data_IF_819934371309
#
_entry.id   IF_819934371309
#
_cell.length_a   1.000
_cell.length_b   1.000
_cell.length_c   1.000
_cell.angle_alpha   90.00
_cell.angle_beta   90.00
_cell.angle_gamma   90.00
#
_symmetry.space_group_name_H-M   'P 1'
#
loop_
_entity.id
_entity.type
_entity.pdbx_description
1 polymer ?
#
# COMPACT_ATOMS: atom_id res chain seq x y z
N UNK A 1 1.89 -22.67 21.33
CA UNK A 1 1.15 -21.33 21.50
C UNK A 1 2.03 -21.04 23.23
N UNK A 2 2.52 -20.37 23.36
CA UNK A 2 3.24 -19.85 24.32
C UNK A 2 1.74 -19.32 25.53
N UNK A 3 2.52 -20.06 26.86
CA UNK A 3 1.57 -19.75 27.85
C UNK A 3 1.14 -17.94 28.05
N UNK A 4 2.03 -17.34 27.17
CA UNK A 4 1.41 -15.58 27.46
C UNK A 4 0.41 -15.46 26.78
N UNK A 5 0.56 -15.69 25.92
CA UNK A 5 -0.53 -16.05 24.48
C UNK A 5 -1.78 -16.59 24.94
N UNK A 6 -2.04 -17.98 25.74
CA UNK A 6 -3.08 -18.48 26.14
C UNK A 6 -3.25 -17.50 26.82
N UNK A 7 -2.87 -16.95 27.99
CA UNK A 7 -3.53 -15.80 28.98
C UNK A 7 -4.27 -14.66 28.01
N UNK A 8 -3.73 -13.85 27.09
CA UNK A 8 -4.78 -13.69 26.39
C UNK A 8 -5.29 -13.42 25.59
N UNK A 9 -5.56 -14.85 25.24
CA UNK A 9 -6.48 -15.25 24.48
C UNK A 9 -8.04 -15.35 25.20
N UNK A 10 -7.72 -16.14 27.10
CA UNK A 10 -8.64 -15.98 27.51
C UNK A 10 -9.16 -14.61 28.27
N UNK A 11 -8.56 -13.79 28.02
CA UNK A 11 -9.15 -12.23 28.33
C UNK A 11 -10.15 -11.74 27.23
N UNK A 12 -9.90 -12.34 26.05
CA UNK A 12 -10.93 -11.89 25.14
C UNK A 12 -12.06 -12.99 24.78
N UNK A 13 -12.35 -14.42 25.81
CA UNK A 13 -13.29 -14.92 26.07
C UNK A 13 -14.74 -14.45 26.36
N UNK A 14 -14.68 -13.33 27.71
CA UNK A 14 -15.75 -12.96 28.21
C UNK A 14 -17.32 -13.29 27.74
N UNK A 15 -17.40 -12.18 26.18
CA UNK A 15 -18.33 -12.09 25.32
C UNK A 15 -19.12 -13.00 24.89
N UNK A 16 -17.92 -13.96 24.97
CA UNK A 16 -17.87 -15.71 24.00
C UNK A 16 -18.66 -16.42 24.92
N UNK A 17 -19.13 -16.29 26.23
CA UNK A 17 -18.93 -17.38 26.85
C UNK A 17 -20.37 -18.69 26.48
N UNK A 18 -21.19 -17.79 25.67
CA UNK A 18 -22.37 -18.69 25.78
C UNK A 18 -22.36 -19.29 24.32
N UNK A 19 -20.80 -19.20 23.15
CA UNK A 19 -20.67 -19.88 22.36
C UNK A 19 -19.89 -21.00 22.66
N UNK A 20 -19.82 -22.38 21.35
CA UNK A 20 -19.31 -23.31 21.72
C UNK A 20 -18.56 -23.55 20.24
N UNK A 21 -17.87 -24.72 20.27
CA UNK A 21 -18.06 -24.92 18.65
C UNK A 21 -18.98 -26.16 18.49
N UNK A 22 -19.42 -26.08 16.75
CA UNK A 22 -19.85 -27.36 16.57
C UNK A 22 -19.90 -28.31 16.70
N UNK A 23 -21.30 -29.54 16.08
CA UNK A 23 -20.43 -30.92 16.62
C UNK A 23 -19.85 -31.54 15.67
N UNK A 24 -18.74 -32.25 15.81
CA UNK A 24 -18.09 -32.71 14.60
C UNK A 24 -18.78 -33.18 13.80
N UNK A 25 -18.56 -32.86 12.24
CA UNK A 25 -19.13 -33.71 10.77
C UNK A 25 -20.54 -32.61 10.78
N UNK A 26 -20.56 -31.51 11.62
CA UNK A 26 -21.85 -30.82 10.94
C UNK A 26 -21.31 -29.69 9.88
N UNK A 27 -22.14 -30.06 8.79
CA UNK A 27 -22.19 -29.58 7.18
C UNK A 27 -21.95 -28.14 7.12
N UNK A 28 -22.41 -27.06 8.14
CA UNK A 28 -22.87 -26.02 7.89
C UNK A 28 -24.12 -25.82 7.56
N UNK A 29 -24.97 -24.16 7.01
CA UNK A 29 -25.77 -23.86 6.73
C UNK A 29 -25.71 -23.36 5.11
N UNK A 30 -24.74 -23.04 4.71
CA UNK A 30 -24.86 -22.18 3.82
C UNK A 30 -24.96 -23.36 2.22
N UNK A 31 -24.89 -24.61 2.15
CA UNK A 31 -25.11 -24.97 1.04
C UNK A 31 -26.30 -27.15 1.49
N UNK A 32 -26.37 -26.52 3.37
CA UNK A 32 -27.08 -27.92 3.76
C UNK A 32 -28.25 -27.83 2.85
N UNK A 33 -28.98 -29.08 3.68
CA UNK A 33 -30.63 -28.55 3.07
C UNK A 33 -30.99 -28.41 4.76
N UNK A 34 -30.40 -28.52 5.59
CA UNK A 34 -31.14 -28.24 6.76
C UNK A 34 -31.44 -26.48 7.46
N UNK A 35 -32.62 -26.27 7.64
CA UNK A 35 -33.77 -25.55 7.86
C UNK A 35 -32.68 -24.39 8.78
N UNK A 36 -32.32 -23.02 8.49
CA UNK A 36 -31.76 -22.01 8.93
C UNK A 36 -32.63 -20.62 8.98
N UNK A 37 -32.77 -19.79 9.58
CA UNK A 37 -32.83 -18.06 9.31
C UNK A 37 -31.61 -18.22 8.54
N UNK A 38 -31.59 -16.92 7.48
CA UNK A 38 -30.47 -16.32 7.29
C UNK A 38 -30.80 -14.91 7.45
N UNK A 39 -29.68 -14.34 8.27
CA UNK A 39 -29.50 -12.84 8.67
C UNK A 39 -28.31 -12.26 7.55
N UNK A 40 -28.54 -11.08 6.97
CA UNK A 40 -27.21 -10.47 6.39
C UNK A 40 -27.10 -9.38 7.62
N UNK A 41 -25.33 -9.74 7.41
CA UNK A 41 -24.53 -8.54 8.75
C UNK A 41 -23.71 -7.85 7.95
N UNK A 42 -24.23 -6.59 8.40
CA UNK A 42 -23.83 -5.13 7.66
C UNK A 42 -22.40 -5.60 8.24
N UNK A 43 -21.44 -4.44 7.27
CA UNK A 43 -19.78 -4.43 7.27
C UNK A 43 -19.92 -3.89 8.19
N UNK A 44 -20.38 -2.54 8.74
CA UNK A 44 -19.93 -1.40 9.77
C UNK A 44 -20.28 -2.19 11.06
N UNK A 45 -20.87 -3.17 11.20
CA UNK A 45 -21.31 -3.90 12.34
C UNK A 45 -19.55 -5.02 12.95
N UNK A 46 -19.34 -5.44 11.79
CA UNK A 46 -18.18 -6.26 11.65
C UNK A 46 -17.25 -6.18 11.00
N UNK A 47 -16.13 -4.84 11.17
CA UNK A 47 -15.47 -4.46 10.00
C UNK A 47 -13.95 -5.10 9.69
N UNK A 48 -13.73 -5.89 10.61
CA UNK A 48 -12.40 -6.80 10.32
C UNK A 48 -13.17 -8.01 10.05
N UNK A 49 -13.27 -8.49 8.26
CA UNK A 49 -13.13 -10.07 7.97
C UNK A 49 -12.15 -10.83 8.79
N UNK A 50 -11.01 -10.52 8.79
CA UNK A 50 -9.73 -11.15 9.63
C UNK A 50 -9.49 -11.49 10.77
N UNK A 51 -9.85 -10.64 11.52
CA UNK A 51 -10.72 -10.67 12.57
C UNK A 51 -11.59 -11.94 12.90
N UNK A 52 -12.54 -12.08 12.33
CA UNK A 52 -13.82 -13.04 12.48
C UNK A 52 -12.54 -14.67 12.27
N UNK A 53 -11.88 -14.39 11.54
CA UNK A 53 -11.59 -15.71 11.69
C UNK A 53 -10.22 -15.99 12.95
N UNK A 54 -9.61 -15.18 13.38
CA UNK A 54 -8.96 -15.36 14.91
C UNK A 54 -9.69 -16.14 15.84
N UNK A 55 -11.41 -15.28 16.03
CA UNK A 55 -11.90 -15.20 17.07
C UNK A 55 -13.03 -16.49 16.80
N UNK A 56 -13.39 -17.48 15.60
CA UNK A 56 -13.80 -18.18 15.22
C UNK A 56 -12.88 -19.64 15.55
N UNK A 57 -11.85 -19.69 14.89
CA UNK A 57 -10.87 -20.79 15.44
C UNK A 57 -9.76 -20.45 16.96
N UNK A 58 -9.48 -19.18 17.32
CA UNK A 58 -9.00 -19.19 18.38
C UNK A 58 -9.36 -19.19 19.49
N UNK A 59 -10.84 -18.39 19.56
CA UNK A 59 -11.65 -18.39 20.74
C UNK A 59 -12.92 -19.20 20.82
N UNK A 60 -13.79 -19.37 19.72
CA UNK A 60 -14.77 -20.35 19.95
C UNK A 60 -14.38 -21.83 19.28
N UNK A 61 -13.22 -22.33 18.85
CA UNK A 61 -13.05 -23.41 18.50
C UNK A 61 -13.42 -23.95 17.03
N UNK A 62 -14.00 -23.25 16.15
CA UNK A 62 -15.00 -23.83 15.04
C UNK A 62 -14.15 -24.10 14.04
N UNK A 63 -14.24 -24.42 13.31
CA UNK A 63 -13.47 -25.30 12.10
C UNK A 63 -14.01 -24.73 10.47
N UNK A 64 -13.57 -24.36 9.90
CA UNK A 64 -13.56 -23.56 8.61
C UNK A 64 -13.91 -24.74 7.32
N UNK A 65 -14.96 -25.18 6.98
CA UNK A 65 -15.67 -25.70 6.30
C UNK A 65 -14.65 -25.51 5.10
N UNK A 66 -14.01 -24.41 4.49
CA UNK A 66 -13.39 -24.67 3.41
C UNK A 66 -14.59 -23.67 2.03
N UNK A 67 -13.78 -23.78 1.37
CA UNK A 67 -14.33 -22.40 -0.07
C UNK A 67 -15.50 -23.55 -0.72
N UNK A 68 -16.70 -23.18 -1.27
CA UNK A 68 -17.34 -23.95 -2.32
C UNK A 68 -17.76 -22.61 -3.00
N UNK A 69 -18.91 -23.15 -4.65
CA UNK A 69 -19.31 -21.91 -4.92
C UNK A 69 -19.55 -20.43 -4.43
N UNK A 70 -19.24 -19.35 -4.88
CA UNK A 70 -19.51 -17.88 -3.99
C UNK A 70 -19.27 -18.42 -2.51
N UNK A 71 -18.93 -19.09 -1.62
CA UNK A 71 -18.58 -19.36 -0.40
C UNK A 71 -17.23 -19.04 -0.56
N UNK A 72 -16.13 -18.08 0.35
CA UNK A 72 -14.94 -17.84 0.56
C UNK A 72 -14.76 -18.88 2.04
N UNK A 73 -15.65 -18.83 2.73
CA UNK A 73 -15.15 -19.46 3.75
C UNK A 73 -16.77 -19.80 4.82
N UNK A 74 -16.79 -20.90 5.59
CA UNK A 74 -18.03 -20.88 6.82
C UNK A 74 -17.13 -21.38 7.36
N UNK A 75 -18.12 -21.04 9.06
CA UNK A 75 -17.68 -21.80 10.34
C UNK A 75 -19.00 -21.69 11.03
N UNK A 76 -19.24 -23.28 11.16
CA UNK A 76 -20.10 -23.59 11.93
C UNK A 76 -20.06 -23.57 13.58
N UNK A 77 -20.89 -23.16 14.70
CA UNK A 77 -20.60 -22.77 15.98
C UNK A 77 -22.16 -22.84 16.29
N UNK A 78 -21.98 -22.89 17.75
CA UNK A 78 -23.46 -22.90 18.70
C UNK A 78 -22.97 -21.43 19.54
N UNK A 79 -24.44 -21.30 20.03
CA UNK A 79 -24.98 -20.18 20.56
C UNK A 79 -26.21 -20.34 21.36
N UNK A 80 -26.05 -20.68 22.77
CA UNK A 80 -26.90 -20.90 23.84
C UNK A 80 -27.46 -22.56 23.09
N UNK A 81 -26.16 -23.45 22.57
CA UNK A 81 -26.29 -24.80 22.80
C UNK A 81 -27.18 -24.90 21.31
N UNK A 82 -27.36 -23.57 20.59
CA UNK A 82 -28.55 -23.98 18.98
C UNK A 82 -27.49 -24.03 17.67
N UNK A 83 -27.47 -24.66 16.86
CA UNK A 83 -26.52 -24.72 15.92
C UNK A 83 -26.83 -22.87 15.02
N UNK A 84 -25.49 -23.42 14.88
CA UNK A 84 -25.19 -21.54 13.90
C UNK A 84 -23.93 -21.72 12.97
N UNK A 85 -23.85 -20.66 11.81
CA UNK A 85 -23.15 -20.63 10.96
C UNK A 85 -22.73 -19.17 10.73
N UNK A 86 -21.71 -18.80 10.36
CA UNK A 86 -21.27 -17.66 10.28
C UNK A 86 -20.34 -17.51 8.56
N UNK A 87 -20.81 -17.43 7.53
CA UNK A 87 -19.96 -17.49 6.03
C UNK A 87 -19.94 -16.15 5.55
N UNK A 88 -19.09 -16.15 5.14
CA UNK A 88 -18.77 -14.74 3.86
C UNK A 88 -19.19 -15.80 3.07
N UNK A 89 -20.18 -15.23 2.00
CA UNK A 89 -19.94 -15.26 0.51
C UNK A 89 -20.29 -14.48 -0.74
N UNK A 90 -20.05 -14.46 -1.49
CA UNK A 90 -20.03 -13.60 -2.94
C UNK A 90 -20.83 -11.66 -2.41
N UNK A 91 -22.07 -12.11 -1.62
CA UNK A 91 -22.63 -10.47 -1.63
C UNK A 91 -22.05 -10.27 0.17
N UNK A 92 -21.27 -10.56 0.88
CA UNK A 92 -20.95 -10.24 1.78
C UNK A 92 -21.56 -11.34 2.82
N UNK A 93 -20.82 -10.88 4.27
CA UNK A 93 -21.34 -12.13 5.79
C UNK A 93 -23.11 -12.20 5.67
N UNK A 94 -22.78 -13.75 6.17
CA UNK A 94 -24.37 -14.06 6.57
C UNK A 94 -24.33 -14.87 7.50
N UNK A 95 -24.88 -14.77 8.65
CA UNK A 95 -25.35 -15.35 10.19
C UNK A 95 -26.44 -16.01 9.75
N UNK A 96 -26.25 -17.92 10.08
CA UNK A 96 -27.38 -18.56 9.54
C UNK A 96 -27.79 -19.07 11.06
N UNK A 97 -28.54 -19.15 11.73
CA UNK A 97 -29.29 -19.78 13.02
C UNK A 97 -30.46 -20.61 12.61
N UNK A 98 -30.10 -22.01 13.28
CA UNK A 98 -31.20 -22.93 13.47
C UNK A 98 -32.40 -22.20 14.13
N UNK A 99 -33.58 -22.46 13.49
CA UNK A 99 -34.99 -21.90 13.24
C UNK A 99 -35.40 -22.58 14.51
N UNK A 100 -36.36 -21.73 15.86
CA UNK A 100 -36.83 -22.23 17.25
C UNK A 100 -38.07 -21.29 16.92
N UNK A 101 -39.22 -22.47 17.39
CA UNK A 101 -40.42 -22.60 17.42
C UNK A 101 -40.71 -20.98 17.79
N UNK A 102 -40.05 -20.48 18.73
CA UNK A 102 -40.57 -19.62 19.89
C UNK A 102 -39.70 -18.13 19.61
N UNK A 103 -38.85 -18.33 18.72
CA UNK A 103 -37.51 -17.73 19.22
C UNK A 103 -37.19 -16.19 17.55
N UNK A 104 -36.73 -14.79 18.70
CA UNK A 104 -36.63 -13.59 17.91
C UNK A 104 -35.30 -14.16 17.46
N UNK A 105 -35.26 -14.86 15.78
CA UNK A 105 -34.00 -14.78 15.27
C UNK A 105 -33.40 -13.18 14.95
N UNK A 106 -33.87 -12.39 14.62
CA UNK A 106 -33.38 -10.89 14.40
C UNK A 106 -32.67 -10.23 15.69
N UNK A 107 -33.07 -11.00 16.62
CA UNK A 107 -32.81 -10.11 17.69
C UNK A 107 -31.82 -11.02 18.38
N UNK A 108 -31.79 -12.24 18.30
CA UNK A 108 -30.25 -13.35 18.55
C UNK A 108 -29.23 -13.06 17.70
N UNK A 109 -29.63 -12.85 16.29
CA UNK A 109 -28.65 -12.43 15.33
C UNK A 109 -28.33 -11.17 15.62
N UNK A 110 -28.87 -10.37 16.19
CA UNK A 110 -28.12 -8.75 17.01
C UNK A 110 -27.07 -8.69 17.57
N UNK A 111 -27.20 -9.96 18.83
CA UNK A 111 -26.79 -10.31 19.97
C UNK A 111 -25.49 -10.79 19.57
N UNK A 112 -25.61 -12.24 18.72
CA UNK A 112 -24.37 -12.40 18.81
C UNK A 112 -23.78 -11.62 17.31
N UNK A 113 -23.95 -10.71 16.85
CA UNK A 113 -23.01 -9.78 16.18
C UNK A 113 -22.30 -8.94 17.08
N UNK A 114 -23.23 -8.62 18.17
CA UNK A 114 -23.01 -7.50 19.22
C UNK A 114 -21.62 -8.29 19.74
N UNK A 115 -21.75 -9.34 20.07
CA UNK A 115 -20.85 -10.26 20.60
C UNK A 115 -19.23 -10.43 20.23
N UNK A 116 -20.04 -10.93 19.22
CA UNK A 116 -18.56 -11.14 17.98
C UNK A 116 -17.86 -9.53 18.11
N UNK A 117 -18.86 -8.54 17.80
CA UNK A 117 -17.33 -7.57 17.86
C UNK A 117 -17.13 -7.03 19.02
N UNK A 118 -17.67 -7.36 20.03
CA UNK A 118 -17.22 -7.13 21.36
C UNK A 118 -16.14 -7.83 21.91
N UNK A 119 -16.07 -8.75 21.51
CA UNK A 119 -14.83 -9.85 20.79
C UNK A 119 -13.50 -9.52 20.23
N UNK A 120 -14.03 -9.15 18.92
CA UNK A 120 -12.96 -7.90 18.03
C UNK A 120 -11.97 -7.19 18.85
N UNK A 121 -13.00 -5.85 19.57
CA UNK A 121 -12.31 -4.99 19.98
C UNK A 121 -11.62 -5.96 21.36
N UNK A 122 -11.76 -6.53 21.93
CA UNK A 122 -10.57 -7.44 22.90
C UNK A 122 -9.72 -7.54 22.36
N UNK A 123 -9.59 -8.49 21.36
CA UNK A 123 -8.41 -9.06 20.27
C UNK A 123 -7.49 -7.77 20.25
N UNK A 124 -7.98 -6.72 19.69
CA UNK A 124 -7.03 -5.71 19.13
C UNK A 124 -6.53 -5.11 19.86
N UNK A 125 -7.17 -4.50 20.99
CA UNK A 125 -6.18 -4.75 22.65
C UNK A 125 -5.69 -5.55 23.27
N UNK A 126 -6.07 -6.80 23.11
CA UNK A 126 -4.94 -7.28 24.55
C UNK A 126 -4.51 -8.36 23.61
N UNK A 127 -4.48 -8.61 22.66
CA UNK A 127 -3.81 -10.05 21.57
C UNK A 127 -2.68 -9.28 20.60
N UNK A 128 -3.79 -8.42 19.50
CA UNK A 128 -3.28 -7.48 18.40
C UNK A 128 -1.75 -7.14 18.85
N UNK A 129 -1.52 -6.45 19.58
CA UNK A 129 -0.15 -5.94 19.52
C UNK A 129 0.90 -6.47 19.63
N UNK A 130 0.73 -7.49 20.72
CA UNK A 130 1.78 -8.31 21.25
C UNK A 130 2.21 -9.52 19.67
N UNK A 131 0.98 -9.75 19.15
CA UNK A 131 0.93 -11.01 18.33
C UNK A 131 1.85 -10.27 16.73
N UNK A 132 1.36 -9.18 16.68
CA UNK A 132 1.84 -8.45 15.51
C UNK A 132 3.44 -7.89 16.13
N UNK A 133 3.71 -7.24 17.06
CA UNK A 133 4.97 -7.47 17.58
C UNK A 133 6.19 -8.23 16.88
N UNK A 134 5.84 -9.74 17.31
CA UNK A 134 6.13 -10.87 17.16
C UNK A 134 6.39 -10.94 16.04
N UNK A 135 5.32 -10.74 15.01
CA UNK A 135 4.94 -11.06 13.41
C UNK A 135 5.98 -10.70 12.55
N UNK A 136 5.73 -8.85 13.57
CA UNK A 136 6.87 -8.24 12.25
C UNK A 136 8.43 -8.17 12.59
N UNK A 137 8.72 -8.48 13.96
CA UNK A 137 10.24 -9.06 14.47
C UNK A 137 10.70 -9.98 13.77
N UNK A 138 9.64 -11.22 13.59
CA UNK A 138 9.86 -12.54 12.19
C UNK A 138 9.97 -12.02 11.10
N UNK A 139 9.73 -10.36 10.48
CA UNK A 139 9.50 -10.29 9.28
C UNK A 139 7.91 -11.08 8.58
N UNK A 140 7.28 -11.91 9.56
CA UNK A 140 5.97 -12.78 9.06
C UNK A 140 5.15 -11.81 8.24
N UNK A 141 5.34 -10.89 7.09
CA UNK A 141 4.45 -9.70 6.87
C UNK A 141 4.05 -9.91 5.45
N UNK A 142 3.12 -9.45 5.10
CA UNK A 142 2.46 -9.54 3.67
C UNK A 142 2.25 -7.53 3.40
N UNK A 143 3.07 -7.35 2.12
CA UNK A 143 2.72 -6.36 2.11
C UNK A 143 1.71 -6.18 0.79
N UNK A 144 0.84 -5.24 0.78
CA UNK A 144 -0.61 -5.45 -0.12
C UNK A 144 0.04 -4.69 -1.28
N UNK A 145 -0.51 -4.99 -2.75
CA UNK A 145 0.41 -3.93 -3.63
C UNK A 145 -0.69 -2.93 -3.71
N UNK A 146 0.55 -1.74 -4.19
CA UNK A 146 -0.35 -0.97 -4.35
C UNK A 146 -0.26 -0.27 -5.54
N UNK A 147 0.23 -0.95 -6.75
CA UNK A 147 0.88 -0.79 -7.92
C UNK A 147 0.42 0.16 -8.59
N UNK A 148 -0.83 -0.28 -9.20
CA UNK A 148 -2.18 0.21 -9.68
C UNK A 148 -2.46 1.69 -9.40
N UNK A 149 -2.68 1.83 -8.01
CA UNK A 149 -2.92 3.18 -7.64
C UNK A 149 -1.80 4.05 -7.48
N UNK A 150 -0.22 3.69 -7.09
CA UNK A 150 0.81 4.69 -7.41
C UNK A 150 0.93 5.11 -9.07
N UNK A 151 0.73 4.36 -9.42
CA UNK A 151 1.17 3.59 -11.10
C UNK A 151 0.12 4.82 -11.76
N UNK A 152 -0.75 4.52 -11.48
CA UNK A 152 -2.17 5.50 -11.83
C UNK A 152 -2.00 7.12 -11.59
N UNK A 153 -1.38 7.26 -9.80
CA UNK A 153 -1.28 8.35 -9.56
C UNK A 153 -0.44 9.35 -10.03
N UNK A 154 0.56 8.49 -10.41
CA UNK A 154 2.16 8.78 -11.55
C UNK A 154 1.40 9.38 -13.00
N UNK A 155 0.64 8.75 -13.66
CA UNK A 155 0.75 8.97 -15.21
C UNK A 155 -0.13 10.55 -14.93
N UNK A 156 -1.48 10.10 -14.63
CA UNK A 156 -2.14 11.01 -14.14
C UNK A 156 -1.27 12.64 -13.75
N UNK A 157 -0.74 12.76 -13.40
CA UNK A 157 -0.12 13.79 -13.02
C UNK A 157 1.44 14.38 -14.48
N UNK A 158 1.49 13.09 -14.84
CA UNK A 158 2.55 13.24 -16.09
C UNK A 158 1.60 13.80 -17.04
N UNK A 159 0.33 13.31 -17.48
CA UNK A 159 -0.33 13.58 -18.40
C UNK A 159 -0.93 15.05 -18.03
N UNK A 160 -1.21 15.08 -16.96
CA UNK A 160 -1.49 16.87 -16.90
C UNK A 160 -0.47 18.41 -17.28
N UNK A 161 0.66 17.63 -16.46
CA UNK A 161 2.05 18.39 -16.78
C UNK A 161 1.91 18.73 -18.11
N UNK A 162 2.10 17.28 -18.99
CA UNK A 162 2.24 17.71 -20.68
C UNK A 162 1.24 18.74 -21.29
N UNK A 163 -0.29 17.96 -20.50
CA UNK A 163 -1.24 18.90 -21.29
C UNK A 163 -1.13 20.86 -20.91
N UNK A 164 -0.74 20.95 -19.87
CA UNK A 164 -0.48 22.28 -19.32
C UNK A 164 0.75 23.25 -20.21
N UNK A 165 1.91 22.39 -20.29
CA UNK A 165 3.05 22.92 -21.20
C UNK A 165 2.78 22.75 -22.71
N UNK A 166 1.67 22.17 -23.16
CA UNK A 166 0.90 22.10 -24.62
C UNK A 166 0.26 23.16 -24.71
N UNK A 167 -0.20 23.94 -23.67
CA UNK A 167 -1.08 25.06 -23.59
C UNK A 167 -2.50 24.54 -23.55
N UNK A 168 -2.99 22.98 -23.67
CA UNK A 168 -4.52 22.43 -23.01
C UNK A 168 -4.33 22.44 -21.77
N UNK A 169 -4.16 22.98 -20.67
CA UNK A 169 -3.84 23.06 -19.24
C UNK A 169 -5.35 23.92 -19.00
N UNK A 170 -6.26 24.04 -17.69
CA UNK A 170 -6.95 24.58 -17.11
C UNK A 170 -6.61 25.86 -16.67
N UNK A 171 -5.35 26.09 -16.52
CA UNK A 171 -4.91 27.93 -16.25
C UNK A 171 -4.77 28.41 -17.23
N UNK A 172 -4.41 27.86 -18.75
CA UNK A 172 -3.97 28.17 -19.91
C UNK A 172 -5.80 28.91 -20.29
N UNK A 173 -6.94 27.68 -20.58
CA UNK A 173 -8.08 28.14 -20.63
C UNK A 173 -8.71 28.95 -20.17
N UNK A 174 -8.91 28.86 -19.18
CA UNK A 174 -9.62 30.36 -18.09
C UNK A 174 -8.39 31.57 -18.36
N UNK A 175 -7.33 31.54 -19.17
CA UNK A 175 -6.88 32.75 -19.00
C UNK A 175 -7.34 33.30 -20.08
N UNK A 176 -7.36 32.09 -21.57
CA UNK A 176 -7.77 32.82 -22.75
C UNK A 176 -9.36 33.34 -22.84
N UNK A 177 -9.75 32.68 -21.83
CA UNK A 177 -11.52 33.05 -21.35
C UNK A 177 -12.06 34.51 -21.54
N UNK A 178 -10.59 34.74 -19.92
CA UNK A 178 -10.89 36.14 -19.02
C UNK A 178 -10.33 37.07 -19.73
N UNK A 179 -9.74 36.98 -21.11
CA UNK A 179 -8.77 37.99 -22.13
C UNK A 179 -9.04 37.85 -23.22
N UNK A 180 -9.96 37.17 -23.79
CA UNK A 180 -10.29 36.88 -24.93
C UNK A 180 -10.61 37.79 -26.56
N UNK A 181 -10.61 39.30 -25.35
CA UNK A 181 -10.84 40.52 -26.33
C UNK A 181 -9.71 40.91 -26.32
N UNK A 182 -8.71 40.61 -25.92
CA UNK A 182 -7.38 40.96 -25.60
C UNK A 182 -5.95 40.94 -26.11
N UNK A 183 -5.98 41.20 -27.44
CA UNK A 183 -4.36 40.77 -28.26
C UNK A 183 -3.34 41.12 -27.30
N UNK A 184 -3.33 42.05 -26.26
CA UNK A 184 -1.77 42.50 -26.07
C UNK A 184 -2.04 41.28 -24.68
N UNK A 185 -2.82 40.95 -23.89
CA UNK A 185 -2.86 39.80 -22.76
C UNK A 185 -2.58 38.68 -23.35
N UNK A 186 -3.19 38.08 -24.50
CA UNK A 186 -2.72 36.67 -25.15
C UNK A 186 -0.91 36.47 -25.26
N UNK A 187 -0.67 37.65 -25.71
CA UNK A 187 1.28 37.11 -25.07
C UNK A 187 1.65 36.93 -24.31
N UNK A 188 1.17 36.97 -23.26
CA UNK A 188 1.28 36.45 -21.91
C UNK A 188 1.04 35.21 -21.40
N UNK A 189 0.29 34.56 -22.04
CA UNK A 189 -0.42 32.83 -22.21
C UNK A 189 0.67 31.93 -21.67
N UNK A 190 1.80 31.97 -22.22
CA UNK A 190 2.61 31.43 -21.98
C UNK A 190 3.04 31.26 -20.14
N UNK A 191 2.72 31.95 -19.19
CA UNK A 191 2.97 32.28 -17.72
C UNK A 191 2.28 31.30 -16.79
N UNK A 192 0.30 31.24 -16.96
CA UNK A 192 -0.66 30.29 -16.39
C UNK A 192 -0.22 29.01 -17.33
N UNK A 193 0.23 28.87 -18.25
CA UNK A 193 0.63 27.13 -19.03
C UNK A 193 2.22 26.90 -17.94
N UNK A 194 2.96 27.53 -18.23
CA UNK A 194 4.13 27.22 -17.03
C UNK A 194 4.04 27.09 -15.62
N UNK A 195 3.05 27.85 -15.81
CA UNK A 195 2.59 27.47 -14.03
C UNK A 195 2.00 26.38 -13.62
N UNK A 196 0.96 26.13 -14.39
CA UNK A 196 0.39 24.50 -13.87
C UNK A 196 1.54 23.63 -14.89
N UNK A 197 2.04 23.61 -15.30
CA UNK A 197 2.95 22.49 -16.09
C UNK A 197 4.04 22.52 -15.14
N UNK A 198 4.65 23.67 -14.13
CA UNK A 198 5.36 23.51 -13.08
C UNK A 198 4.45 22.78 -11.71
N UNK A 199 3.09 23.01 -11.17
CA UNK A 199 2.85 22.10 -10.35
C UNK A 199 2.68 21.06 -10.74
N UNK A 200 2.04 20.62 -11.96
CA UNK A 200 1.88 19.44 -12.49
C UNK A 200 3.05 18.57 -11.92
N UNK A 201 4.41 18.99 -12.47
CA UNK A 201 5.56 18.58 -12.75
C UNK A 201 6.04 17.87 -11.08
N UNK A 202 5.61 19.03 -10.22
CA UNK A 202 6.02 18.37 -8.74
C UNK A 202 5.22 17.32 -7.96
N UNK A 203 3.77 17.39 -8.32
CA UNK A 203 3.09 16.48 -7.85
C UNK A 203 2.91 15.05 -8.43
N UNK A 204 3.56 15.08 -9.96
CA UNK A 204 4.36 13.79 -10.57
C UNK A 204 5.54 13.52 -10.26
N UNK A 205 6.66 14.25 -9.57
CA UNK A 205 7.80 14.01 -9.08
C UNK A 205 7.80 12.97 -7.96
N UNK A 206 6.76 13.41 -6.79
CA UNK A 206 6.46 13.42 -5.53
C UNK A 206 5.54 11.78 -6.00
N UNK A 207 4.84 12.29 -6.66
CA UNK A 207 3.86 10.57 -7.20
C UNK A 207 5.06 9.48 -7.53
N UNK A 208 5.53 9.54 -8.24
CA UNK A 208 7.18 8.52 -8.97
C UNK A 208 7.95 8.18 -8.03
N UNK A 209 8.08 8.93 -7.01
CA UNK A 209 8.93 8.71 -5.66
C UNK A 209 8.24 7.66 -4.68
N UNK A 210 7.21 7.96 -4.93
CA UNK A 210 6.12 7.05 -4.12
C UNK A 210 6.27 5.85 -4.71
N UNK A 211 5.78 5.38 -5.57
CA UNK A 211 6.53 4.55 -6.61
C UNK A 211 7.59 3.81 -6.34
N UNK A 212 8.49 4.31 -6.50
CA UNK A 212 9.60 4.11 -6.53
C UNK A 212 10.17 3.46 -5.35
N UNK A 213 9.38 4.17 -4.17
CA UNK A 213 9.60 3.43 -3.13
C UNK A 213 8.39 1.86 -2.68
N UNK A 214 7.98 1.89 -3.33
CA UNK A 214 6.71 0.78 -2.94
C UNK A 214 7.61 -0.68 -4.16
N UNK A 215 7.55 -0.03 -4.89
CA UNK A 215 8.78 -0.99 -5.72
C UNK A 215 10.09 -1.77 -5.43
N UNK A 216 10.75 -1.03 -4.25
CA UNK A 216 12.06 -1.50 -4.20
C UNK A 216 11.98 -2.11 -2.58
N UNK A 217 10.42 -2.13 -2.14
CA UNK A 217 10.06 -3.12 -1.12
C UNK A 217 9.68 -4.35 -1.65
N UNK A 218 9.24 -4.70 -3.33
CA UNK A 218 9.12 -5.52 -3.61
C UNK A 218 10.55 -6.11 -4.52
N UNK A 219 11.40 -5.44 -4.55
CA UNK A 219 12.42 -5.59 -5.12
C UNK A 219 13.83 -6.11 -4.29
N UNK A 220 13.34 -5.90 -3.12
CA UNK A 220 13.71 -6.39 -1.69
C UNK A 220 13.71 -8.01 -1.43
N UNK A 221 12.46 -8.07 -1.90
CA UNK A 221 12.23 -9.73 -1.98
C UNK A 221 13.14 -10.84 -2.78
N UNK A 222 13.67 -10.51 -4.10
CA UNK A 222 14.43 -10.96 -4.46
C UNK A 222 16.00 -10.74 -4.44
N UNK A 223 16.57 -9.36 -3.50
CA UNK A 223 17.42 -9.68 -3.30
C UNK A 223 17.97 -10.35 -2.31
N UNK A 224 19.69 -10.12 -1.62
CA UNK A 224 20.06 -10.28 -0.91
C UNK A 224 19.78 -10.50 0.60
N UNK A 225 18.35 -9.81 0.93
CA UNK A 225 17.92 -9.50 2.11
C UNK A 225 17.38 -11.12 3.12
N UNK A 226 18.38 -10.68 4.27
CA UNK A 226 17.95 -12.06 5.36
C UNK A 226 16.55 -11.93 5.92
N UNK A 227 15.79 -12.61 6.29
CA UNK A 227 14.56 -12.22 7.01
C UNK A 227 15.03 -12.64 8.54
N UNK A 228 16.42 -13.41 9.02
CA UNK A 228 16.78 -13.89 9.87
C UNK A 228 17.77 -12.40 10.45
N UNK A 229 18.36 -12.09 9.58
CA UNK A 229 19.19 -11.00 10.23
C UNK A 229 18.38 -9.42 9.69
N UNK A 230 17.85 -9.30 8.70
CA UNK A 230 17.52 -8.33 8.61
C UNK A 230 16.16 -8.02 9.15
N UNK A 231 15.85 -6.28 9.09
CA UNK A 231 14.48 -5.93 9.03
C UNK A 231 13.53 -5.15 8.51
N UNK A 232 12.51 -6.01 7.74
CA UNK A 232 11.70 -5.24 6.57
C UNK A 232 11.21 -3.73 7.18
N UNK A 233 10.48 -4.06 8.38
CA UNK A 233 10.24 -2.72 9.34
C UNK A 233 11.14 -1.56 8.95
N UNK A 234 12.59 -1.96 9.37
CA UNK A 234 13.14 -0.99 9.28
C UNK A 234 13.53 -0.05 8.12
N UNK A 235 13.94 -1.07 6.96
CA UNK A 235 13.50 -0.88 5.61
C UNK A 235 12.58 -0.38 5.36
N UNK A 236 11.93 -0.33 5.62
CA UNK A 236 10.27 0.08 4.92
C UNK A 236 10.38 2.25 5.02
N UNK A 237 10.80 2.09 6.41
CA UNK A 237 11.19 3.47 7.40
C UNK A 237 12.39 3.92 6.32
N UNK A 238 13.44 3.50 5.90
CA UNK A 238 14.28 4.12 4.95
C UNK A 238 13.77 5.10 3.79
N UNK A 239 14.35 6.44 4.20
CA UNK A 239 14.04 7.37 2.67
C UNK A 239 14.11 6.87 1.37
N UNK A 240 13.80 7.27 0.26
CA UNK A 240 14.08 6.43 -0.94
C UNK A 240 15.43 6.38 -1.40
N UNK A 241 16.34 7.15 -1.42
CA UNK A 241 17.69 6.92 -1.92
C UNK A 241 18.63 6.23 -0.59
N UNK A 242 18.20 5.94 0.78
CA UNK A 242 18.96 4.69 1.45
C UNK A 242 18.31 3.42 1.29
N UNK A 243 16.96 3.42 0.62
CA UNK A 243 16.37 1.95 0.33
C UNK A 243 17.43 1.83 -1.02
N UNK A 244 17.33 2.56 -2.06
CA UNK A 244 18.46 2.57 -3.32
C UNK A 244 19.70 1.81 -3.29
N UNK A 245 20.88 2.17 -1.55
CA UNK A 245 22.08 1.81 -1.63
C UNK A 245 21.63 1.05 -0.96
N UNK A 246 20.65 0.39 -0.23
CA UNK A 246 20.63 -1.33 0.24
C UNK A 246 20.11 -2.33 -1.08
N UNK A 247 19.62 -1.64 -1.80
CA UNK A 247 19.33 -2.61 -3.23
C UNK A 247 20.74 -2.47 -4.20
N UNK A 248 21.35 -1.29 -4.41
CA UNK A 248 22.65 -1.52 -5.73
C UNK A 248 23.77 -0.58 -4.93
N UNK A 249 24.75 -1.85 -5.74
CA UNK A 249 25.89 -0.67 -4.92
C UNK A 249 26.51 0.21 -5.73
N UNK A 250 26.24 1.40 -5.53
CA UNK A 250 26.14 3.07 -5.62
C UNK A 250 28.17 3.40 -6.00
N UNK A 251 28.58 1.94 -5.33
CA UNK A 251 30.16 2.55 -5.27
C UNK A 251 31.01 1.45 -6.10
N UNK A 252 30.73 0.51 -6.83
CA UNK A 252 31.18 -0.33 -7.70
C UNK A 252 30.19 -0.15 -8.98
N UNK A 253 29.39 -0.42 -8.80
CA UNK A 253 28.07 -0.03 -10.14
C UNK A 253 28.24 0.90 -10.61
N UNK A 254 28.77 1.62 -11.88
CA UNK A 254 28.23 2.88 -12.59
C UNK A 254 27.19 3.13 -13.08
N UNK A 255 26.21 2.36 -13.27
CA UNK A 255 24.44 2.85 -13.85
C UNK A 255 24.16 3.09 -12.78
N UNK A 256 23.86 2.00 -11.71
CA UNK A 256 23.66 2.42 -10.11
C UNK A 256 23.84 3.96 -9.65
N UNK A 257 25.19 3.96 -9.98
CA UNK A 257 25.36 5.21 -8.96
C UNK A 257 24.60 6.46 -10.06
N UNK A 258 24.87 6.30 -11.62
CA UNK A 258 24.25 7.57 -12.53
C UNK A 258 22.88 7.73 -12.21
N UNK A 259 22.20 6.41 -11.58
CA UNK A 259 20.49 6.78 -11.72
C UNK A 259 20.69 7.28 -10.50
N UNK A 260 21.07 6.85 -9.39
CA UNK A 260 21.18 7.73 -7.74
C UNK A 260 21.43 8.87 -7.94
N UNK A 261 22.68 9.59 -8.53
CA UNK A 261 23.21 11.50 -8.63
C UNK A 261 22.00 11.85 -9.20
N UNK A 262 21.24 11.43 -10.42
CA UNK A 262 20.16 11.97 -11.33
C UNK A 262 19.08 11.95 -10.28
N UNK A 263 18.32 10.65 -9.70
CA UNK A 263 17.43 10.83 -8.63
C UNK A 263 17.32 12.24 -7.66
N UNK A 264 18.91 11.61 -7.13
CA UNK A 264 19.22 13.14 -5.90
C UNK A 264 19.08 14.33 -6.79
N UNK A 265 19.74 14.61 -7.69
CA UNK A 265 19.41 15.95 -8.31
C UNK A 265 18.08 16.33 -8.51
N UNK A 266 17.10 15.40 -8.69
CA UNK A 266 15.33 15.80 -8.84
C UNK A 266 15.05 16.22 -7.50
N UNK A 267 15.29 15.36 -6.50
CA UNK A 267 14.72 15.23 -5.08
C UNK A 267 15.23 16.92 -4.75
N UNK A 268 16.32 16.90 -4.85
CA UNK A 268 16.90 18.22 -4.49
C UNK A 268 16.32 19.62 -5.06
N UNK A 269 16.21 19.49 -6.61
CA UNK A 269 15.54 20.46 -6.98
C UNK A 269 14.02 20.74 -7.43
N UNK A 270 13.16 19.64 -6.85
CA UNK A 270 11.60 19.68 -7.56
C UNK A 270 11.06 19.00 -6.20
N UNK A 271 11.69 18.43 -5.11
CA UNK A 271 10.80 17.52 -4.34
C UNK A 271 10.60 18.92 -2.90
N UNK A 272 12.40 18.49 -2.57
CA UNK A 272 12.63 19.37 -1.33
C UNK A 272 12.15 20.40 -0.66
N UNK A 273 12.38 21.53 -2.00
CA UNK A 273 12.21 23.18 -1.72
C UNK A 273 10.28 22.87 -1.95
N UNK A 274 9.56 22.19 -2.16
CA UNK A 274 8.59 22.54 -2.14
C UNK A 274 7.87 21.90 -0.99
N UNK A 275 8.59 20.31 -0.62
CA UNK A 275 7.13 19.94 0.38
C UNK A 275 8.26 20.58 1.92
N UNK A 276 8.87 21.67 2.25
CA UNK A 276 9.78 22.13 3.11
C UNK A 276 9.50 23.69 3.10
N UNK A 277 8.45 24.27 2.52
CA UNK A 277 8.21 25.35 2.24
C UNK A 277 8.53 26.38 1.86
N UNK A 278 9.61 26.02 0.64
CA UNK A 278 10.49 27.02 -0.37
C UNK A 278 11.53 27.36 0.13
N UNK A 279 11.97 27.15 1.30
CA UNK A 279 13.50 27.52 2.11
C UNK A 279 14.47 26.96 1.41
N UNK A 280 14.46 25.74 1.29
CA UNK A 280 15.19 24.81 0.65
C UNK A 280 16.49 25.44 -0.19
N UNK A 281 17.80 24.41 -0.09
CA UNK A 281 18.84 24.81 -0.85
C UNK A 281 18.92 25.78 -1.98
N UNK A 282 18.06 25.68 -3.52
CA UNK A 282 17.99 26.40 -4.04
C UNK A 282 17.05 27.59 -5.07
N UNK A 283 15.98 27.48 -3.70
CA UNK A 283 14.86 28.08 -4.27
C UNK A 283 14.69 29.59 -3.60
N UNK A 284 15.02 30.37 -4.55
CA UNK A 284 15.39 32.59 -4.40
C UNK A 284 13.92 32.77 -3.36
N UNK A 285 13.63 32.10 -2.36
CA UNK A 285 13.01 32.72 -1.45
C UNK A 285 13.80 33.74 -0.29
N UNK A 286 15.06 33.44 -0.55
CA UNK A 286 15.77 34.50 0.50
C UNK A 286 16.57 35.27 -0.06
N UNK A 287 17.02 36.41 0.05
CA UNK A 287 17.35 37.47 0.18
C UNK A 287 18.16 38.55 1.08
N UNK A 288 19.83 38.75 0.50
CA UNK A 288 20.79 38.92 1.90
C UNK A 288 19.83 40.91 1.31
N UNK A 289 20.08 41.92 2.55
CA UNK A 289 19.51 42.97 2.30
C UNK A 289 20.94 43.40 2.25
N UNK A 290 21.45 44.13 1.38
CA UNK A 290 22.98 44.93 1.13
C UNK A 290 22.89 46.44 1.71
N UNK A 291 23.14 47.44 2.15
CA UNK A 291 23.37 48.54 2.41
C UNK A 291 23.25 49.48 0.75
N UNK A 292 22.97 49.98 0.19
CA UNK A 292 23.10 50.91 -1.27
C UNK A 292 22.48 50.27 -2.70
N UNK A 293 22.37 48.95 -2.24
CA UNK A 293 22.58 47.90 -3.50
C UNK A 293 21.24 47.00 -3.56
N UNK A 294 20.47 47.04 -2.01
CA UNK A 294 19.04 46.53 -2.42
C UNK A 294 18.90 45.55 -2.07
N UNK A 295 18.07 44.54 -2.05
CA UNK A 295 17.95 42.54 -2.15
C UNK A 295 18.49 42.36 -2.82
N UNK A 296 19.33 41.04 -2.55
CA UNK A 296 20.31 40.37 -3.44
C UNK A 296 19.88 38.76 -3.08
N UNK A 297 19.15 38.39 -4.32
CA UNK A 297 19.22 36.62 -4.33
C UNK A 297 20.00 35.74 -3.36
N UNK A 298 19.41 34.90 -2.56
CA UNK A 298 20.45 33.91 -1.86
C UNK A 298 19.79 32.72 -2.13
N UNK A 299 20.98 31.64 -2.70
CA UNK A 299 20.92 30.58 -2.88
C UNK A 299 21.95 30.14 -1.81
N UNK A 300 20.87 29.01 -0.76
CA UNK A 300 22.09 28.64 0.90
C UNK A 300 21.94 27.00 0.15
N UNK A 301 22.88 26.79 0.27
CA UNK A 301 23.16 25.40 -0.07
C UNK A 301 23.21 24.24 1.01
N UNK A 302 23.19 25.23 2.22
CA UNK A 302 22.91 24.11 3.80
C UNK A 302 23.43 24.88 4.31
N UNK A 303 22.41 25.60 5.37
CA UNK A 303 22.11 26.59 6.23
C UNK A 303 23.13 26.15 7.54
N UNK A 304 23.00 24.96 7.91
CA UNK A 304 23.66 24.33 9.22
C UNK A 304 24.98 23.80 9.35
N UNK A 305 26.12 23.99 8.51
CA UNK A 305 26.98 24.12 8.53
C UNK A 305 28.07 24.45 7.34
N UNK A 306 27.76 25.18 6.26
CA UNK A 306 28.84 25.96 5.26
C UNK A 306 27.97 26.37 4.10
N UNK A 307 27.34 28.08 4.81
CA UNK A 307 26.57 28.48 3.65
C UNK A 307 27.42 28.89 2.48
N UNK A 308 27.24 28.37 1.32
CA UNK A 308 27.64 28.65 -0.33
C UNK A 308 26.69 29.27 -0.94
N UNK A 309 27.24 30.55 -1.44
CA UNK A 309 26.48 31.39 -2.29
C UNK A 309 27.05 31.19 -3.43
N UNK A 310 26.10 30.81 -4.69
CA UNK A 310 25.66 30.93 -6.00
C UNK A 310 25.36 32.58 -6.56
N UNK A 311 25.72 32.78 -7.21
CA UNK A 311 25.54 33.88 -7.97
C UNK A 311 24.71 33.98 -9.57
N UNK A 312 25.30 33.12 -10.21
CA UNK A 312 24.72 32.42 -11.09
C UNK A 312 23.92 31.23 -11.24
N UNK A 313 22.07 31.16 -12.02
CA UNK A 313 21.22 30.13 -11.88
C UNK A 313 22.00 28.75 -12.46
N UNK A 314 21.47 28.24 -11.72
CA UNK A 314 21.99 26.82 -12.11
C UNK A 314 20.78 26.05 -13.27
N UNK A 315 21.35 25.49 -14.22
CA UNK A 315 20.29 24.90 -15.57
C UNK A 315 19.50 24.22 -14.43
N UNK A 316 18.06 24.62 -14.73
CA UNK A 316 17.14 23.80 -14.02
C UNK A 316 16.32 22.38 -14.95
N UNK A 317 15.94 21.24 -14.30
CA UNK A 317 15.72 20.47 -15.52
C UNK A 317 14.73 20.70 -15.99
N UNK A 318 14.64 20.19 -16.60
CA UNK A 318 13.06 20.40 -17.53
C UNK A 318 12.00 18.91 -17.06
N UNK A 319 10.98 19.89 -17.94
CA UNK A 319 9.71 18.17 -17.67
C UNK A 319 10.72 16.94 -18.27
N UNK A 320 10.43 17.08 -19.94
CA UNK A 320 11.16 16.23 -20.50
C UNK A 320 12.52 15.16 -20.11
N UNK A 321 13.47 16.47 -19.38
CA UNK A 321 14.76 15.80 -18.98
C UNK A 321 14.35 14.75 -17.96
N UNK A 322 13.47 15.11 -16.54
CA UNK A 322 12.74 14.41 -15.41
C UNK A 322 11.59 13.01 -15.87
N UNK A 323 11.20 13.47 -17.16
CA UNK A 323 10.32 12.60 -17.43
C UNK A 323 11.38 10.93 -18.30
N UNK A 324 11.85 11.25 -18.97
CA UNK A 324 13.06 10.77 -19.96
C UNK A 324 14.13 9.76 -18.69
N UNK A 325 14.41 10.45 -17.34
CA UNK A 325 14.74 9.69 -16.02
C UNK A 325 14.34 8.52 -15.84
N UNK A 326 13.04 8.99 -15.65
CA UNK A 326 12.16 8.06 -15.23
C UNK A 326 11.64 6.90 -16.03
N UNK A 327 11.66 7.45 -17.15
CA UNK A 327 11.45 6.21 -18.54
C UNK A 327 12.70 4.96 -18.20
N UNK A 328 13.48 5.58 -18.44
CA UNK A 328 14.74 5.15 -18.07
C UNK A 328 15.41 4.53 -16.96
N UNK A 329 14.52 5.08 -15.65
CA UNK A 329 14.71 4.14 -14.22
C UNK A 329 14.08 2.92 -14.61
N UNK A 330 12.48 3.22 -14.58
CA UNK A 330 11.62 2.04 -15.35
C UNK A 330 12.35 1.15 -15.68
N UNK A 331 12.87 1.26 -17.10
CA UNK A 331 13.26 0.28 -18.17
C UNK A 331 14.72 -0.38 -17.19
N UNK A 332 15.33 0.48 -16.76
CA UNK A 332 16.71 -0.36 -15.87
C UNK A 332 16.38 -1.25 -15.38
N UNK A 333 15.51 -1.04 -14.14
CA UNK A 333 14.88 -2.14 -13.50
C UNK A 333 14.54 -3.24 -13.41
N UNK A 334 13.42 -2.80 -14.49
CA UNK A 334 13.31 -4.21 -15.67
C UNK A 334 14.46 -5.45 -15.43
N UNK A 335 15.09 -4.62 -16.09
CA UNK A 335 16.38 -5.15 -16.92
C UNK A 335 17.57 -5.76 -15.36
N UNK A 336 16.94 -5.24 -14.48
CA UNK A 336 17.99 -5.51 -13.56
C UNK A 336 18.25 -6.67 -12.91
N UNK A 337 19.07 -7.12 -12.09
CA UNK A 337 18.81 -8.18 -10.85
C UNK A 337 17.30 -8.26 -10.53
N UNK A 338 17.05 -6.83 -9.86
CA UNK A 338 15.44 -7.13 -9.16
C UNK A 338 14.27 -6.73 -9.67
N UNK A 339 14.24 -7.05 -11.37
CA UNK A 339 13.29 -7.42 -12.52
C UNK A 339 12.28 -8.31 -12.08
N UNK A 340 12.29 -9.59 -11.55
CA UNK A 340 11.36 -9.97 -11.00
C UNK A 340 10.33 -9.31 -9.59
N UNK A 341 10.69 -9.02 -9.05
CA UNK A 341 10.50 -8.10 -7.99
C UNK A 341 9.79 -7.28 -8.44
N UNK A 342 9.96 -6.16 -9.66
CA UNK A 342 9.45 -5.55 -10.17
C UNK A 342 8.32 -5.80 -10.99
N UNK A 343 8.21 -7.37 -11.70
CA UNK A 343 7.49 -7.61 -12.78
C UNK A 343 6.04 -8.54 -11.50
N UNK A 344 6.95 -8.76 -10.78
CA UNK A 344 5.30 -9.15 -9.69
C UNK A 344 4.79 -8.29 -8.97
N UNK A 345 5.28 -6.74 -8.76
CA UNK A 345 4.17 -5.70 -8.52
C UNK A 345 3.50 -5.43 -9.60
N UNK A 346 4.32 -5.51 -11.02
CA UNK A 346 3.33 -4.81 -12.25
C UNK A 346 2.16 -6.25 -12.25
N UNK A 347 2.40 -7.62 -11.88
CA UNK A 347 0.95 -8.31 -11.70
C UNK A 347 0.01 -7.86 -10.81
N UNK A 348 0.46 -6.45 -9.99
CA UNK A 348 -0.93 -6.23 -9.06
C UNK A 348 -1.04 -7.50 -7.53
N UNK A 349 0.21 -8.38 -7.46
CA UNK A 349 0.17 -9.23 -6.41
C UNK A 349 1.11 -8.63 -5.30
N UNK A 350 0.24 -9.23 -4.08
CA UNK A 350 0.94 -8.86 -2.93
C UNK A 350 2.34 -9.97 -2.64
N UNK A 351 3.18 -9.32 -1.83
CA UNK A 351 4.30 -9.88 -1.83
C UNK A 351 4.31 -10.28 -0.14
N UNK A 352 4.85 -11.93 -0.08
CA UNK A 352 4.93 -12.18 1.89
C UNK A 352 6.96 -12.02 2.07
N UNK A 353 7.05 -11.80 3.09
CA UNK A 353 8.32 -11.55 3.41
C UNK A 353 8.69 -13.03 4.59
N UNK A 354 7.53 -13.39 4.65
CA UNK A 354 7.65 -15.03 5.15
C UNK A 354 8.98 -16.03 5.13
N UNK A 355 9.80 -16.32 5.53
CA UNK A 355 11.04 -17.19 5.07
C UNK A 355 11.14 -18.11 4.15
N UNK A 356 9.74 -19.03 4.25
CA UNK A 356 9.18 -19.80 3.20
C UNK A 356 8.89 -19.48 1.73
N UNK A 357 8.75 -18.56 1.97
CA UNK A 357 7.94 -17.81 0.55
C UNK A 357 8.85 -17.36 -0.29
N UNK A 358 10.16 -16.03 0.67
CA UNK A 358 11.07 -15.96 -0.39
C UNK A 358 12.17 -16.84 -0.86
N UNK A 359 12.07 -18.31 0.03
CA UNK A 359 13.32 -19.10 -0.30
C UNK A 359 12.39 -19.47 -1.65
N UNK A 360 11.01 -19.95 -1.79
CA UNK A 360 10.57 -20.64 -2.98
C UNK A 360 10.37 -19.23 -4.39
N UNK A 361 10.21 -18.42 -3.95
CA UNK A 361 10.81 -16.73 -4.59
C UNK A 361 11.70 -17.00 -5.58
N UNK A 362 12.99 -16.88 -4.79
CA UNK A 362 14.54 -16.82 -5.08
C UNK A 362 14.91 -17.98 -6.24
N UNK A 363 14.61 -19.41 -5.09
CA UNK A 363 14.96 -20.57 -6.09
C UNK A 363 14.12 -20.60 -7.44
N UNK A 364 12.91 -20.17 -7.83
CA UNK A 364 12.20 -19.97 -8.56
C UNK A 364 12.93 -18.88 -9.69
N UNK A 365 13.33 -17.61 -9.45
CA UNK A 365 14.02 -17.04 -10.08
C UNK A 365 15.59 -17.66 -10.65
N UNK A 366 16.29 -18.24 -9.77
CA UNK A 366 17.84 -18.82 -9.78
C UNK A 366 17.46 -20.10 -10.91
N UNK A 367 16.52 -20.77 -10.43
CA UNK A 367 16.11 -21.98 -11.91
C UNK A 367 15.40 -21.69 -13.02
N UNK A 368 15.49 -20.00 -13.50
CA UNK A 368 14.21 -19.88 -14.58
C UNK A 368 13.24 -19.94 -14.45
N UNK A 369 12.74 -20.26 -13.49
CA UNK A 369 11.28 -20.91 -13.08
C UNK A 369 10.10 -19.86 -12.88
N UNK A 370 10.61 -18.55 -12.57
CA UNK A 370 9.94 -17.20 -12.15
C UNK A 370 8.39 -16.89 -12.93
N UNK A 371 8.57 -17.03 -14.44
CA UNK A 371 7.66 -16.82 -15.29
C UNK A 371 6.21 -17.71 -15.03
N UNK A 372 6.51 -19.04 -14.65
CA UNK A 372 5.82 -20.07 -14.14
C UNK A 372 4.78 -19.98 -13.18
N UNK A 373 5.84 -19.45 -11.61
CA UNK A 373 5.07 -19.05 -10.64
C UNK A 373 4.42 -18.35 -10.57
N UNK A 374 4.86 -16.75 -11.05
CA UNK A 374 4.45 -15.94 -11.42
C UNK A 374 2.81 -15.83 -12.17
N UNK A 375 2.67 -16.46 -12.94
CA UNK A 375 1.59 -16.96 -13.82
C UNK A 375 0.76 -17.52 -12.90
N UNK A 376 0.89 -18.66 -12.36
CA UNK A 376 0.10 -19.66 -11.27
C UNK A 376 -0.66 -18.73 -10.36
N UNK A 377 0.99 -18.00 -9.66
CA UNK A 377 0.02 -17.01 -8.66
C UNK A 377 -0.99 -16.12 -9.04
N UNK A 378 -0.51 -15.58 -10.27
CA UNK A 378 -2.22 -14.31 -10.50
C UNK A 378 -3.51 -15.19 -10.91
N UNK A 379 -3.06 -16.24 -12.05
CA UNK A 379 -4.53 -17.47 -11.53
C UNK A 379 -4.78 -17.01 -10.71
N UNK A 380 -4.07 -18.00 -9.35
CA UNK A 380 -5.13 -18.31 -8.11
C UNK A 380 -5.38 -16.78 -7.60
N UNK A 381 -5.01 -15.66 -7.72
CA UNK A 381 -5.54 -15.07 -6.63
C UNK A 381 -6.58 -13.91 -7.50
N UNK A 382 -6.49 -14.38 -9.28
CA UNK A 382 -8.04 -13.83 -9.84
C UNK A 382 -8.94 -14.38 -9.75
N UNK A 383 -8.78 -16.36 -9.02
CA UNK A 383 -9.76 -16.77 -8.61
C UNK A 383 -10.19 -16.87 -7.61
N UNK A 384 -9.50 -16.02 -6.61
CA UNK A 384 -9.66 -16.31 -5.28
C UNK A 384 -10.85 -14.75 -5.13
N UNK A 385 -10.32 -13.82 -6.20
CA UNK A 385 -11.42 -12.42 -6.04
C UNK A 385 -12.17 -12.54 -6.53
N UNK A 386 -12.77 -13.52 -7.77
CA UNK A 386 -13.74 -13.45 -8.69
C UNK A 386 -14.74 -14.76 -7.96
N UNK A 387 -13.73 -15.37 -6.86
CA UNK A 387 -14.66 -16.32 -6.24
C UNK A 387 -15.85 -17.38 -7.03
N UNK A 388 -14.71 -17.66 -8.57
CA UNK A 388 -15.38 -18.73 -8.73
C UNK A 388 -14.51 -19.88 -9.35
N UNK A 389 -14.87 -20.38 -8.27
CA UNK A 389 -14.57 -21.95 -7.61
C UNK A 389 -14.88 -23.10 -8.15
#
# INVERSE_FOLDING_TARGET
MSAELQAELDRCRPPLRDFGPAPDGHPGFAYSKLAAARVAVERDRLPVIASLHLIMRLLIGAHDLGRAEKLAWEYPFTYRGHACSLALMKFGLRLYLQSQEDGDVEADAREIVSKLAAAARLLEKNLLPSFVEIRVGENRIIVHNQMGQLRGMYQYFRELAEAAYTGGGMLAKRFDEQHKDSVFLKQFRSLPEQQEGFFATVAMITAYFSLLEHLFVFALAVSDFDPAQDSLKDFIGLRLLEKYKCLFDVTHDRAARAYYNRLHDVAEKWRNPYDHGGFDKKGGALSISVPGLGAIPLMLSDIRTHPTFHFLPERETSFDEVTALFDEMDAWLRQSYVGPGIAWADEGLNISFEPEFLTKLRQAVAAGEFDGLLTRTSYMADQATNMDW
#
